data_IF_285441044659
#
_entry.id   IF_285441044659
#
_cell.length_a   1.000
_cell.length_b   1.000
_cell.length_c   1.000
_cell.angle_alpha   90.00
_cell.angle_beta   90.00
_cell.angle_gamma   90.00
#
_symmetry.space_group_name_H-M   'P 1'
#
loop_
_entity.id
_entity.type
_entity.pdbx_description
1 polymer ?
#
# COMPACT_ATOMS: atom_id res chain seq x y z
N UNK A 1 -8.77 -63.26 33.16
CA UNK A 1 -8.76 -61.94 33.20
C UNK A 1 -9.15 -62.27 31.35
N UNK A 2 -10.26 -61.27 31.02
CA UNK A 2 -10.54 -60.42 30.66
C UNK A 2 -9.94 -60.14 29.35
N UNK A 3 -10.64 -59.75 28.63
CA UNK A 3 -11.59 -59.06 27.40
C UNK A 3 -11.18 -60.32 25.78
N UNK A 4 -11.81 -60.56 25.01
CA UNK A 4 -12.74 -60.13 24.24
C UNK A 4 -12.56 -58.59 23.17
N UNK A 5 -12.58 -58.78 21.90
CA UNK A 5 -13.62 -59.07 21.13
C UNK A 5 -13.22 -59.62 19.41
N UNK A 6 -13.52 -60.39 18.81
CA UNK A 6 -14.38 -60.62 17.70
C UNK A 6 -14.16 -59.52 16.25
N UNK A 7 -14.05 -60.03 15.46
CA UNK A 7 -14.10 -59.43 14.17
C UNK A 7 -15.20 -59.97 13.44
N UNK A 8 -15.84 -58.69 13.11
CA UNK A 8 -16.98 -57.80 12.48
C UNK A 8 -16.98 -57.66 11.12
N UNK A 9 -17.54 -58.22 10.19
CA UNK A 9 -17.32 -57.56 8.23
C UNK A 9 -18.63 -57.25 8.10
N UNK A 10 -18.99 -56.26 7.04
CA UNK A 10 -20.18 -55.80 6.39
C UNK A 10 -20.40 -54.47 6.74
N UNK A 11 -20.29 -53.35 5.80
CA UNK A 11 -21.19 -53.57 4.92
C UNK A 11 -20.71 -52.43 3.55
N UNK A 12 -21.27 -53.15 2.23
CA UNK A 12 -20.75 -52.65 1.22
C UNK A 12 -22.05 -51.12 0.87
N UNK A 13 -21.39 -49.81 0.98
CA UNK A 13 -22.01 -48.94 0.60
C UNK A 13 -22.10 -48.54 -0.58
N UNK A 14 -22.60 -49.34 -2.01
CA UNK A 14 -22.41 -48.48 -3.36
C UNK A 14 -23.58 -46.74 -2.88
N UNK A 15 -22.75 -46.20 -3.59
CA UNK A 15 -22.84 -44.88 -3.75
C UNK A 15 -22.34 -44.56 -4.91
N UNK A 16 -23.06 -44.08 -6.42
CA UNK A 16 -22.36 -43.94 -7.18
C UNK A 16 -22.23 -42.10 -6.71
N UNK A 17 -21.13 -42.05 -7.27
CA UNK A 17 -20.94 -39.92 -7.11
C UNK A 17 -19.49 -40.18 -7.63
N UNK A 18 -19.25 -39.46 -9.01
CA UNK A 18 -18.23 -38.57 -9.22
C UNK A 18 -16.77 -37.89 -8.16
N UNK A 19 -15.90 -38.41 -9.23
CA UNK A 19 -14.42 -38.08 -8.86
C UNK A 19 -14.69 -36.81 -8.84
N UNK A 20 -13.85 -36.32 -7.56
CA UNK A 20 -12.92 -34.71 -7.43
C UNK A 20 -11.69 -34.81 -7.02
N UNK A 21 -10.57 -34.95 -7.66
CA UNK A 21 -9.18 -34.66 -7.40
C UNK A 21 -9.26 -33.47 -6.53
N UNK A 22 -8.51 -33.57 -5.23
CA UNK A 22 -8.14 -32.60 -4.06
C UNK A 22 -7.29 -32.07 -4.63
N UNK A 23 -7.83 -30.27 -4.76
CA UNK A 23 -6.95 -29.59 -5.70
C UNK A 23 -5.79 -29.45 -4.23
N UNK A 24 -4.91 -29.74 -4.76
CA UNK A 24 -3.80 -29.26 -4.56
C UNK A 24 -4.13 -27.64 -4.11
N UNK A 25 -3.62 -27.47 -3.16
CA UNK A 25 -3.21 -25.85 -2.82
C UNK A 25 -2.01 -25.47 -3.36
N UNK A 26 -2.52 -24.87 -4.64
CA UNK A 26 -1.24 -23.87 -5.17
C UNK A 26 -1.22 -23.11 -4.65
N UNK A 27 0.00 -22.95 -3.90
CA UNK A 27 0.54 -22.01 -3.35
C UNK A 27 0.90 -20.81 -4.27
N UNK A 28 -0.20 -19.87 -3.99
CA UNK A 28 -0.04 -18.53 -4.69
C UNK A 28 1.41 -17.63 -4.68
N UNK A 29 2.05 -18.20 -5.70
CA UNK A 29 3.57 -17.74 -5.36
C UNK A 29 3.16 -16.21 -5.42
N UNK A 30 2.89 -15.56 -5.44
CA UNK A 30 2.37 -14.00 -5.32
C UNK A 30 3.71 -13.75 -5.35
N UNK A 31 4.32 -13.49 -6.70
CA UNK A 31 5.29 -12.49 -7.27
C UNK A 31 4.41 -11.35 -7.66
N UNK A 32 4.02 -10.60 -6.45
CA UNK A 32 3.36 -9.35 -6.32
C UNK A 32 4.76 -8.17 -6.56
N UNK A 33 5.28 -8.24 -7.97
CA UNK A 33 5.84 -7.57 -8.99
C UNK A 33 4.74 -5.67 -8.32
N UNK A 34 5.09 -5.32 -7.26
CA UNK A 34 4.79 -4.41 -6.56
C UNK A 34 4.48 -3.37 -7.95
N UNK A 35 3.70 -2.98 -8.60
CA UNK A 35 3.50 -2.70 -9.73
C UNK A 35 3.88 -0.89 -9.43
N UNK A 36 4.99 -0.43 -10.41
CA UNK A 36 5.03 0.92 -10.40
C UNK A 36 4.46 1.77 -10.35
N UNK A 37 4.57 2.70 -9.54
CA UNK A 37 3.56 3.94 -9.09
C UNK A 37 3.49 4.85 -10.61
N UNK A 38 1.93 4.47 -10.77
CA UNK A 38 1.85 5.30 -12.30
C UNK A 38 2.08 6.72 -12.25
N UNK A 39 2.83 7.35 -11.23
CA UNK A 39 2.94 8.81 -11.41
C UNK A 39 3.84 9.23 -9.84
N UNK A 40 5.00 10.09 -9.99
CA UNK A 40 5.43 10.40 -8.97
C UNK A 40 4.57 11.43 -8.03
N UNK A 41 5.13 11.54 -6.88
CA UNK A 41 4.16 12.78 -5.97
C UNK A 41 5.70 13.35 -5.13
N UNK A 42 5.37 14.55 -5.51
CA UNK A 42 6.48 15.71 -5.23
C UNK A 42 6.14 16.07 -3.63
N UNK A 43 6.70 16.42 -2.38
CA UNK A 43 6.85 17.04 -1.29
C UNK A 43 7.04 18.40 -1.62
N UNK A 44 6.99 19.34 -0.88
CA UNK A 44 7.27 20.39 -0.15
C UNK A 44 6.52 21.42 0.68
N UNK A 45 6.98 22.43 0.89
CA UNK A 45 6.37 23.60 2.01
C UNK A 45 6.10 25.15 1.57
N UNK A 46 4.91 25.28 2.02
CA UNK A 46 4.33 26.76 1.66
C UNK A 46 5.06 27.67 2.96
N UNK A 47 4.86 28.97 3.17
CA UNK A 47 4.57 29.48 4.33
C UNK A 47 3.75 28.91 5.48
N UNK A 48 3.00 28.19 5.38
CA UNK A 48 1.84 27.84 6.50
C UNK A 48 1.23 26.43 6.22
N UNK A 49 2.10 25.78 5.36
CA UNK A 49 1.59 23.93 4.90
C UNK A 49 2.76 23.22 4.84
N UNK A 50 2.89 22.01 4.93
CA UNK A 50 3.24 20.98 4.13
C UNK A 50 2.33 20.95 3.07
N UNK A 51 2.57 20.46 1.72
CA UNK A 51 1.88 20.17 0.27
C UNK A 51 2.47 18.94 -0.21
N UNK A 52 1.79 18.45 -0.88
CA UNK A 52 2.06 17.53 -2.22
C UNK A 52 1.43 17.87 -3.74
N UNK A 53 2.28 17.67 -4.68
CA UNK A 53 1.66 17.74 -6.03
C UNK A 53 1.92 16.33 -7.15
N UNK A 54 1.62 16.29 -7.87
CA UNK A 54 1.92 15.17 -8.96
C UNK A 54 3.06 15.48 -9.59
N UNK A 55 4.06 14.40 -9.87
CA UNK A 55 5.01 14.82 -10.58
C UNK A 55 4.69 14.99 -12.33
N UNK A 56 5.91 16.30 -12.60
CA UNK A 56 5.68 16.85 -14.00
C UNK A 56 4.21 17.76 -14.04
N UNK A 57 3.70 17.79 -13.16
CA UNK A 57 2.62 18.72 -12.67
C UNK A 57 2.88 20.09 -12.12
N UNK A 58 2.87 21.23 -12.60
CA UNK A 58 2.66 22.48 -11.44
C UNK A 58 2.71 22.85 -9.99
N UNK A 59 3.48 23.30 -9.51
CA UNK A 59 3.75 22.70 -8.05
C UNK A 59 2.73 23.92 -7.14
N UNK A 60 2.27 24.85 -8.09
CA UNK A 60 1.27 25.75 -7.84
C UNK A 60 -0.42 24.89 -7.52
N UNK A 61 -0.58 24.09 -8.02
CA UNK A 61 -1.64 23.09 -8.19
C UNK A 61 -1.51 22.02 -7.11
N UNK A 62 -0.56 22.49 -5.84
CA UNK A 62 -0.24 21.73 -5.20
C UNK A 62 -2.01 21.50 -4.26
N UNK A 63 -1.97 20.34 -3.17
CA UNK A 63 -2.80 20.15 -2.07
C UNK A 63 -2.38 20.24 -0.71
N UNK A 64 -2.94 20.72 0.24
CA UNK A 64 -2.13 20.90 1.71
C UNK A 64 -2.52 19.52 1.82
N UNK A 65 -1.18 18.72 2.89
CA UNK A 65 -1.29 17.70 3.87
C UNK A 65 -1.29 17.98 5.23
N UNK A 66 -0.38 18.81 5.39
CA UNK A 66 -0.70 19.48 7.14
C UNK A 66 -0.19 20.99 6.91
N UNK A 67 -0.67 21.52 8.41
CA UNK A 67 0.29 22.59 8.62
C UNK A 67 1.62 22.13 8.74
N UNK A 68 2.06 23.65 8.83
CA UNK A 68 3.76 23.57 8.88
C UNK A 68 4.57 23.00 9.91
N UNK A 69 5.46 22.56 10.09
CA UNK A 69 5.95 22.54 11.59
C UNK A 69 4.94 21.33 13.07
N UNK A 70 3.86 20.80 11.94
CA UNK A 70 3.03 19.71 12.15
C UNK A 70 4.10 18.08 11.76
N UNK A 71 3.84 16.89 12.34
CA UNK A 71 3.56 15.90 11.82
C UNK A 71 3.05 15.46 10.58
N UNK A 72 3.16 15.66 9.45
CA UNK A 72 2.76 14.99 8.12
C UNK A 72 2.42 13.52 7.96
N UNK A 73 3.31 12.61 9.21
CA UNK A 73 2.82 11.73 8.95
C UNK A 73 1.28 10.73 9.04
N UNK A 74 0.86 9.47 8.89
CA UNK A 74 -0.59 9.13 9.03
C UNK A 74 -1.44 10.16 8.80
N UNK A 75 -1.56 11.32 8.06
CA UNK A 75 -2.72 12.56 7.75
C UNK A 75 -2.45 11.92 6.39
N UNK A 76 -4.34 11.49 5.98
CA UNK A 76 -4.73 11.40 5.05
C UNK A 76 -4.97 12.43 3.94
N UNK A 77 -4.38 12.26 2.60
CA UNK A 77 -4.64 13.52 2.02
C UNK A 77 -4.91 13.07 0.43
N UNK A 78 -5.84 14.13 0.11
CA UNK A 78 -6.59 13.47 -1.28
C UNK A 78 -5.37 14.28 -2.66
N UNK A 79 -4.93 13.63 -3.41
CA UNK A 79 -4.33 13.81 -4.46
C UNK A 79 -4.79 13.11 -5.94
N UNK A 80 -5.36 13.83 -7.13
CA UNK A 80 -5.43 13.23 -8.26
C UNK A 80 -6.35 12.28 -8.38
N UNK A 81 -7.70 12.19 -7.40
CA UNK A 81 -8.93 11.06 -7.10
C UNK A 81 -8.13 10.38 -6.13
N UNK A 82 -7.20 9.89 -5.72
CA UNK A 82 -6.40 9.05 -4.64
C UNK A 82 -6.21 9.49 -3.01
N UNK A 83 -6.77 8.91 -2.17
CA UNK A 83 -6.27 9.13 -0.81
C UNK A 83 -4.87 8.62 -0.63
N UNK A 84 -4.01 9.11 -0.14
CA UNK A 84 -2.71 9.17 0.61
C UNK A 84 -2.26 9.10 1.44
N UNK A 85 -1.21 8.73 2.41
CA UNK A 85 -0.37 9.16 3.50
C UNK A 85 0.81 9.04 3.21
N UNK A 86 1.58 10.17 4.20
CA UNK A 86 3.07 10.13 4.30
C UNK A 86 3.66 8.80 5.24
N UNK A 87 4.14 8.48 5.03
CA UNK A 87 4.88 7.14 6.56
C UNK A 87 6.30 7.62 6.64
N UNK A 88 7.14 7.21 7.57
CA UNK A 88 8.43 7.46 7.77
C UNK A 88 9.00 8.79 8.33
N UNK A 89 8.41 9.25 9.40
CA UNK A 89 8.35 10.99 9.32
C UNK A 89 9.49 10.64 10.61
N UNK A 90 10.60 10.86 10.75
CA UNK A 90 11.64 10.74 11.44
C UNK A 90 12.72 9.62 11.06
N UNK A 91 12.89 9.48 10.01
CA UNK A 91 13.36 8.50 8.64
C UNK A 91 13.51 8.57 7.54
N UNK A 92 13.67 7.43 6.88
CA UNK A 92 13.23 7.74 5.34
C UNK A 92 11.97 7.60 4.98
N UNK A 93 11.43 8.35 4.43
CA UNK A 93 10.11 8.60 3.84
C UNK A 93 9.76 8.14 2.75
N UNK A 94 7.60 7.51 2.77
CA UNK A 94 7.54 7.14 1.80
C UNK A 94 5.71 7.40 1.75
N UNK A 95 5.43 6.81 0.68
CA UNK A 95 3.80 7.24 0.30
C UNK A 95 3.21 6.01 -0.13
N UNK A 96 1.73 5.82 1.48
CA UNK A 96 1.10 4.82 0.69
C UNK A 96 -0.40 5.36 0.24
N UNK A 97 -1.05 4.58 -0.18
CA UNK A 97 -2.34 4.78 -0.98
C UNK A 97 -3.45 3.83 -0.19
N UNK A 98 -4.69 4.81 -0.19
CA UNK A 98 -5.51 3.84 0.10
C UNK A 98 -6.09 3.66 1.65
N UNK A 99 -6.99 2.71 1.92
CA UNK A 99 -7.45 2.41 3.74
C UNK A 99 -6.33 1.25 3.98
N UNK A 100 -6.49 0.52 2.71
CA UNK A 100 -5.08 -1.11 3.30
C UNK A 100 -3.54 -0.29 3.68
N UNK A 101 -3.32 0.68 3.49
CA UNK A 101 -2.05 1.18 3.27
C UNK A 101 -1.10 0.92 2.29
N UNK A 102 -1.50 0.53 1.14
CA UNK A 102 -0.71 -0.51 0.17
C UNK A 102 0.87 0.82 -0.34
N UNK A 103 2.14 0.16 -0.51
CA UNK A 103 3.15 0.86 -0.41
C UNK A 103 2.76 1.45 -2.10
N UNK A 104 2.89 2.76 -2.06
CA UNK A 104 3.03 3.46 -3.50
C UNK A 104 4.27 4.01 -3.81
N UNK A 105 5.19 4.66 -2.91
CA UNK A 105 6.93 4.86 -3.89
C UNK A 105 7.57 5.26 -2.18
N UNK A 106 8.81 5.32 -2.53
CA UNK A 106 10.20 6.03 -1.46
C UNK A 106 9.95 7.42 -1.76
N UNK A 107 10.39 7.88 -1.03
CA UNK A 107 10.98 9.23 -0.92
C UNK A 107 12.10 9.16 -0.85
N UNK A 108 12.97 10.23 -1.91
CA UNK A 108 14.46 11.22 -2.17
C UNK A 108 14.37 12.33 -1.84
N UNK A 109 15.24 12.96 -1.28
CA UNK A 109 15.48 14.51 -0.73
C UNK A 109 15.37 14.78 -2.46
N UNK A 110 15.21 16.19 -2.29
CA UNK A 110 15.28 16.85 -3.85
C UNK A 110 14.24 18.24 -3.56
N UNK A 111 15.68 18.96 -4.47
CA UNK A 111 15.04 20.40 -4.69
C UNK A 111 15.46 20.68 -5.47
N UNK A 112 14.39 21.81 -5.79
CA UNK A 112 14.14 22.58 -7.25
C UNK A 112 13.90 24.09 -7.23
N UNK A 113 14.20 25.11 -8.31
CA UNK A 113 13.53 26.37 -7.69
C UNK A 113 12.20 26.46 -7.11
N UNK A 114 12.10 27.78 -6.53
CA UNK A 114 10.60 27.91 -5.43
C UNK A 114 9.65 28.54 -6.38
N UNK A 115 8.57 27.90 -6.89
CA UNK A 115 7.36 28.65 -7.23
C UNK A 115 6.03 28.91 -6.36
N UNK A 116 5.44 30.36 -6.86
CA UNK A 116 4.06 30.14 -6.17
C UNK A 116 4.43 30.12 -4.58
N UNK A 117 5.41 30.06 -3.85
CA UNK A 117 5.56 30.23 -2.71
C UNK A 117 5.72 28.99 -1.88
N UNK A 118 5.96 27.71 -2.67
CA UNK A 118 5.95 26.44 -2.60
C UNK A 118 7.73 26.17 -2.97
N UNK A 119 8.58 25.34 -1.91
CA UNK A 119 9.77 24.90 -1.86
C UNK A 119 9.58 23.41 -1.95
N UNK A 120 10.10 23.05 -2.75
CA UNK A 120 10.08 21.28 -2.75
C UNK A 120 10.94 20.73 -2.24
N UNK A 121 10.61 19.69 -1.38
CA UNK A 121 11.93 19.33 -0.30
C UNK A 121 12.04 17.52 -0.80
N UNK A 122 10.88 16.93 -1.09
CA UNK A 122 10.93 15.40 -1.84
C UNK A 122 10.29 15.23 -2.97
N UNK A 123 10.71 14.14 -3.88
CA UNK A 123 10.50 13.68 -4.70
C UNK A 123 10.14 11.86 -4.28
N UNK A 124 8.73 11.18 -4.72
CA UNK A 124 8.91 10.21 -4.56
C UNK A 124 8.41 9.34 -5.54
N UNK A 125 8.97 8.12 -5.98
CA UNK A 125 9.12 7.25 -7.15
C UNK A 125 8.96 5.86 -6.88
#
# INVERSE_FOLDING_TARGET
MKFSLATAVSFIVAGAGFVNAAPSEAMANSNDTMAAAPYGINLGETFNNVVAWVDGQSKCNNVVVAAKNTNPCNIPFSLNGNTFKIQGCGGPLWITQGSGNSFWANCGSFSEGDACGVHTTYHCL
#
